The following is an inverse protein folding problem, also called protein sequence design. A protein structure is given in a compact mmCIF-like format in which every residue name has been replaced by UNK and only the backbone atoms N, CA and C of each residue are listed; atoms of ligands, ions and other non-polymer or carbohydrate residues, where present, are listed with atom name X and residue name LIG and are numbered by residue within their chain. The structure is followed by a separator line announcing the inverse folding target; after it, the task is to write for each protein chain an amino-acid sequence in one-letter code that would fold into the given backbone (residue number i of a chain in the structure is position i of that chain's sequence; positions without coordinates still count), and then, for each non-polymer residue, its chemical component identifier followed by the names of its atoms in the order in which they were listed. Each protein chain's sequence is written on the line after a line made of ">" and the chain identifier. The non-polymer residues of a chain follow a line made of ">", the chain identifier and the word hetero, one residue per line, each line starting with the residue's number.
data_IF_143313515110
#
_entry.id   IF_143313515110
#
_cell.length_a   1.000
_cell.length_b   1.000
_cell.length_c   1.000
_cell.angle_alpha   90.00
_cell.angle_beta   90.00
_cell.angle_gamma   90.00
#
_symmetry.space_group_name_H-M   'P 1'
#
loop_
_entity.id
_entity.type
_entity.pdbx_description
1 polymer ?
#
# COMPACT_ATOMS: atom_id res chain seq x y z
N UNK A 1 31.51 51.21 21.03
CA UNK A 1 32.82 50.45 19.84
C UNK A 1 32.64 48.88 21.07
N UNK A 2 33.21 48.53 21.92
CA UNK A 2 33.14 47.56 23.07
C UNK A 2 31.72 46.18 22.83
N UNK A 3 30.90 47.25 23.86
CA UNK A 3 29.70 46.71 23.61
C UNK A 3 29.01 46.23 21.98
N UNK A 4 29.41 47.06 20.88
CA UNK A 4 28.84 46.76 19.78
C UNK A 4 29.38 45.39 19.32
N UNK A 5 30.66 45.48 19.47
CA UNK A 5 31.67 44.15 18.54
C UNK A 5 30.62 43.39 19.33
N UNK A 6 30.86 42.96 21.19
CA UNK A 6 30.32 42.08 21.47
C UNK A 6 28.85 41.83 21.32
N UNK A 7 28.13 42.51 20.50
CA UNK A 7 26.73 42.16 20.27
C UNK A 7 26.35 41.66 18.78
N UNK A 8 27.43 42.16 17.83
CA UNK A 8 27.84 41.27 16.49
C UNK A 8 27.94 40.04 16.64
N UNK A 9 29.28 39.92 17.67
CA UNK A 9 29.50 38.60 17.93
C UNK A 9 28.56 37.74 18.62
N UNK A 10 27.50 37.99 19.23
CA UNK A 10 26.66 37.21 19.52
C UNK A 10 25.41 36.51 18.71
N UNK A 11 25.08 37.95 17.32
CA UNK A 11 24.53 37.55 16.70
C UNK A 11 25.19 36.84 15.42
N UNK A 12 26.62 36.92 15.53
CA UNK A 12 27.16 35.57 14.49
C UNK A 12 27.07 34.68 15.08
N UNK A 13 27.12 34.33 16.33
CA UNK A 13 27.06 33.00 16.96
C UNK A 13 25.51 31.94 17.06
N UNK A 14 25.04 33.29 17.13
CA UNK A 14 23.42 32.57 16.78
C UNK A 14 23.34 32.05 15.01
N UNK A 15 23.46 33.41 14.36
CA UNK A 15 23.12 32.70 13.22
C UNK A 15 24.28 31.57 12.96
N UNK A 16 25.61 30.81 12.91
CA UNK A 16 26.83 30.11 13.01
C UNK A 16 25.51 28.47 13.76
N UNK A 17 25.33 29.12 14.93
CA UNK A 17 24.39 27.60 15.54
C UNK A 17 22.89 27.33 15.42
N UNK A 18 22.54 28.00 14.01
CA UNK A 18 21.15 28.05 13.32
C UNK A 18 21.13 26.27 13.33
N UNK A 19 20.15 25.47 13.53
CA UNK A 19 20.13 23.85 13.56
C UNK A 19 19.48 24.20 11.90
N UNK A 20 19.97 24.12 10.51
CA UNK A 20 19.60 23.62 9.55
C UNK A 20 19.02 22.36 9.25
N UNK A 21 17.84 21.99 8.86
CA UNK A 21 17.14 21.14 8.74
C UNK A 21 18.41 20.24 7.70
N UNK A 22 18.75 20.77 6.06
CA UNK A 22 19.76 19.66 5.57
C UNK A 22 20.73 19.66 6.38
N UNK A 23 21.43 19.77 7.52
CA UNK A 23 22.51 18.81 8.16
C UNK A 23 22.18 17.93 8.70
N UNK A 24 20.58 17.28 8.72
CA UNK A 24 20.56 16.09 9.67
C UNK A 24 19.63 15.43 8.37
N UNK A 25 19.88 15.77 7.25
CA UNK A 25 19.40 14.64 6.15
C UNK A 25 19.95 13.75 5.89
N UNK A 26 19.47 12.36 5.52
CA UNK A 26 20.13 11.66 4.90
C UNK A 26 20.44 11.37 3.42
N UNK A 27 21.45 12.29 2.98
CA UNK A 27 21.82 12.29 1.49
C UNK A 27 22.55 11.21 1.03
N UNK A 28 22.27 10.87 -0.12
CA UNK A 28 23.71 10.02 -0.51
C UNK A 28 25.05 10.76 -0.76
N UNK A 29 26.01 9.39 -0.70
CA UNK A 29 27.50 9.67 -0.37
C UNK A 29 28.07 10.97 -1.79
N UNK A 30 28.26 11.70 -1.23
CA UNK A 30 29.26 12.21 -2.54
C UNK A 30 30.02 11.64 -3.84
N UNK A 31 31.15 10.37 -3.40
CA UNK A 31 31.44 9.63 -4.46
C UNK A 31 29.97 9.39 -5.51
N UNK A 32 29.17 8.37 -4.57
CA UNK A 32 27.57 7.58 -5.74
C UNK A 32 27.20 8.76 -6.25
N UNK A 33 27.21 10.20 -5.92
CA UNK A 33 26.30 10.90 -7.13
C UNK A 33 27.47 11.35 -7.82
N UNK A 34 28.77 11.75 -7.94
CA UNK A 34 29.45 11.92 -8.79
C UNK A 34 29.60 10.71 -9.59
N UNK A 35 29.29 9.35 -9.57
CA UNK A 35 29.44 8.13 -10.39
C UNK A 35 28.03 8.46 -11.08
N UNK A 36 26.95 8.53 -10.31
CA UNK A 36 25.45 8.70 -11.10
C UNK A 36 25.49 9.86 -12.09
N UNK A 37 26.37 11.12 -11.72
CA UNK A 37 26.62 12.47 -12.52
C UNK A 37 28.36 13.03 -12.63
N UNK A 38 28.75 12.10 -13.86
CA UNK A 38 30.09 12.72 -13.77
C UNK A 38 30.10 14.16 -14.41
N UNK A 39 29.18 14.78 -14.68
CA UNK A 39 29.15 16.02 -15.25
C UNK A 39 29.43 16.96 -14.05
N UNK A 40 29.21 16.48 -12.35
CA UNK A 40 29.07 17.43 -11.05
C UNK A 40 30.20 17.02 -10.72
N UNK A 41 31.88 16.46 -11.38
CA UNK A 41 33.16 16.79 -11.06
C UNK A 41 33.75 17.70 -10.92
N UNK A 42 33.52 18.47 -11.47
CA UNK A 42 34.08 19.82 -10.98
C UNK A 42 33.07 21.06 -10.93
N UNK A 43 31.82 20.71 -9.65
CA UNK A 43 30.97 21.33 -9.41
C UNK A 43 31.87 21.62 -8.14
N UNK A 44 31.25 23.24 -7.15
CA UNK A 44 31.90 23.61 -6.14
C UNK A 44 30.62 22.89 -4.66
N UNK A 45 31.16 23.28 -3.91
CA UNK A 45 30.58 22.38 -2.69
C UNK A 45 29.14 22.74 -2.77
N UNK A 46 28.98 23.89 -3.16
CA UNK A 46 27.42 24.12 -2.95
C UNK A 46 26.39 23.81 -3.83
N UNK A 47 26.59 23.99 -5.20
CA UNK A 47 25.94 22.74 -6.04
C UNK A 47 25.90 21.07 -6.10
N UNK A 48 27.45 21.27 -5.49
CA UNK A 48 27.30 19.34 -4.97
C UNK A 48 25.71 19.18 -4.08
N UNK A 49 25.94 20.14 -3.02
CA UNK A 49 24.93 20.01 -1.92
C UNK A 49 23.63 20.09 -2.75
N UNK A 50 23.33 21.00 -3.52
CA UNK A 50 21.79 21.23 -4.03
C UNK A 50 21.67 20.45 -4.98
N UNK A 51 22.23 19.75 -5.85
CA UNK A 51 22.14 18.20 -6.46
C UNK A 51 21.89 17.24 -5.55
N UNK A 52 22.80 16.92 -4.32
CA UNK A 52 22.44 15.80 -3.75
C UNK A 52 21.00 15.98 -2.84
N UNK A 53 20.26 17.34 -2.49
CA UNK A 53 19.28 17.66 -2.15
C UNK A 53 18.37 17.22 -2.69
N UNK A 54 18.40 17.97 -4.36
CA UNK A 54 17.56 17.31 -5.65
C UNK A 54 17.28 15.69 -5.71
N UNK A 55 18.32 15.04 -5.16
CA UNK A 55 18.54 13.90 -5.87
C UNK A 55 17.42 13.06 -4.83
N UNK A 56 17.58 13.35 -3.57
CA UNK A 56 17.05 12.74 -2.40
C UNK A 56 15.21 13.15 -2.38
N UNK A 57 14.96 14.46 -2.89
CA UNK A 57 13.93 15.02 -3.17
C UNK A 57 13.17 14.14 -3.98
N UNK A 58 13.86 13.91 -5.20
CA UNK A 58 13.08 13.01 -6.51
C UNK A 58 13.22 11.28 -6.46
N UNK A 59 14.05 11.15 -5.54
CA UNK A 59 13.62 9.96 -4.87
C UNK A 59 12.44 9.30 -3.88
N UNK A 60 12.44 10.57 -2.71
CA UNK A 60 11.14 10.68 -2.01
C UNK A 60 10.35 11.11 -2.71
N UNK A 61 9.73 11.73 -3.56
CA UNK A 61 8.86 11.49 -4.57
C UNK A 61 8.24 10.31 -5.12
N UNK A 62 9.43 9.88 -5.72
CA UNK A 62 8.90 8.33 -6.37
C UNK A 62 8.36 7.44 -5.71
N UNK A 63 9.13 7.30 -4.42
CA UNK A 63 8.54 6.22 -3.19
C UNK A 63 7.00 6.64 -2.76
N UNK A 64 6.97 7.88 -2.60
CA UNK A 64 5.67 8.40 -2.02
C UNK A 64 4.76 7.84 -3.07
N UNK A 65 4.65 8.45 -4.69
CA UNK A 65 3.94 7.80 -5.64
C UNK A 65 3.77 6.38 -6.10
N UNK A 66 5.42 5.21 -5.46
CA UNK A 66 4.90 3.95 -5.65
C UNK A 66 4.10 3.26 -4.52
N UNK A 67 4.39 3.83 -3.38
CA UNK A 67 3.61 3.91 -2.23
C UNK A 67 2.00 3.96 -1.77
N UNK A 68 1.72 4.99 -2.94
CA UNK A 68 0.33 6.06 -2.55
C UNK A 68 -0.53 4.63 -4.20
N UNK A 69 0.51 4.28 -5.09
CA UNK A 69 -0.26 3.08 -6.46
C UNK A 69 -0.13 2.24 -5.38
N UNK A 70 0.71 1.33 -4.43
CA UNK A 70 0.40 0.26 -4.15
C UNK A 70 -0.87 0.51 -2.48
N UNK A 71 -0.87 1.35 -2.12
CA UNK A 71 -2.39 1.29 -1.77
C UNK A 71 -3.72 1.34 -1.89
N UNK A 72 -3.43 2.42 -3.44
CA UNK A 72 -4.57 2.28 -4.24
C UNK A 72 -4.94 0.53 -4.44
N UNK A 73 -4.28 -0.22 -5.35
CA UNK A 73 -3.92 -1.76 -5.63
C UNK A 73 -4.37 -2.59 -4.20
N UNK A 74 -4.35 -1.95 -3.33
CA UNK A 74 -4.57 -3.21 -1.83
C UNK A 74 -5.70 -2.86 -1.46
N UNK A 75 -6.46 -1.90 -1.55
CA UNK A 75 -7.65 -1.26 -1.31
C UNK A 75 -9.00 -1.91 -2.35
N UNK A 76 -8.53 -1.95 -3.60
CA UNK A 76 -8.89 -2.72 -4.58
C UNK A 76 -9.21 -3.78 -4.29
N UNK A 77 -8.27 -4.87 -3.85
CA UNK A 77 -8.04 -5.83 -3.89
C UNK A 77 -8.37 -6.34 -2.71
N UNK A 78 -8.59 -5.49 -1.42
CA UNK A 78 -9.49 -5.90 -0.67
C UNK A 78 -11.18 -6.02 -0.73
N UNK A 79 -11.34 -4.42 -1.66
CA UNK A 79 -12.71 -4.46 -2.19
C UNK A 79 -13.20 -5.84 -2.90
N UNK A 80 -12.38 -6.41 -3.80
CA UNK A 80 -12.67 -7.46 -4.22
C UNK A 80 -12.72 -8.57 -4.04
N UNK A 81 -12.26 -8.91 -2.98
CA UNK A 81 -12.18 -9.97 -1.93
C UNK A 81 -13.48 -10.63 -1.04
N UNK A 82 -13.64 -8.93 -0.22
CA UNK A 82 -15.31 -9.00 0.23
C UNK A 82 -16.36 -9.36 -0.67
N UNK A 83 -16.08 -8.87 -1.90
CA UNK A 83 -17.65 -8.78 -2.70
C UNK A 83 -17.41 -10.40 -3.62
N UNK A 84 -16.29 -11.03 -3.79
CA UNK A 84 -16.24 -12.45 -4.35
C UNK A 84 -16.63 -13.67 -2.93
N UNK A 85 -16.00 -13.09 -1.21
CA UNK A 85 -16.99 -13.70 -0.33
C UNK A 85 -18.66 -13.78 0.12
N UNK A 86 -18.73 -12.52 -0.37
CA UNK A 86 -20.29 -12.44 -0.23
C UNK A 86 -20.80 -12.66 -1.47
N UNK A 87 -20.21 -12.90 -2.75
CA UNK A 87 -20.89 -13.89 -3.98
C UNK A 87 -20.81 -15.26 -3.34
N UNK A 88 -20.02 -16.16 -2.89
CA UNK A 88 -20.00 -17.39 -2.57
C UNK A 88 -20.49 -17.21 -1.28
N UNK A 89 -20.66 -16.81 -0.31
CA UNK A 89 -21.51 -17.20 0.66
C UNK A 89 -23.79 -16.81 0.03
N UNK A 90 -23.83 -15.89 -0.75
CA UNK A 90 -24.93 -16.37 -1.59
C UNK A 90 -25.09 -17.78 -2.48
N UNK A 91 -24.19 -17.70 -2.58
CA UNK A 91 -24.09 -19.32 -3.87
C UNK A 91 -24.64 -20.41 -2.61
N UNK A 92 -23.62 -20.54 -1.73
CA UNK A 92 -23.28 -21.52 -0.56
C UNK A 92 -25.47 -21.78 -0.36
N UNK A 93 -25.96 -20.67 0.35
CA UNK A 93 -27.50 -20.30 0.18
C UNK A 93 -28.39 -21.00 -0.88
N UNK A 94 -27.51 -20.38 -1.76
CA UNK A 94 -28.78 -21.40 -3.32
C UNK A 94 -28.54 -22.47 -3.46
N UNK A 95 -27.18 -23.25 -3.64
CA UNK A 95 -26.98 -24.52 -2.88
C UNK A 95 -28.09 -25.41 -1.88
N UNK A 96 -27.84 -24.86 -1.19
CA UNK A 96 -28.52 -25.27 0.11
C UNK A 96 -30.33 -25.30 -0.02
N UNK A 97 -30.74 -24.35 -0.80
CA UNK A 97 -32.31 -24.64 -0.96
C UNK A 97 -32.60 -25.34 -2.09
N UNK A 98 -31.42 -25.20 -3.11
CA UNK A 98 -31.73 -26.41 -3.74
C UNK A 98 -31.82 -27.98 -3.50
N UNK A 99 -30.79 -28.53 -2.96
CA UNK A 99 -30.73 -29.19 -2.16
C UNK A 99 -32.12 -29.79 -1.34
N UNK A 100 -32.58 -28.97 -0.52
CA UNK A 100 -33.75 -29.35 0.06
C UNK A 100 -34.64 -29.24 -0.95
N UNK A 101 -35.05 -29.09 -1.44
CA UNK A 101 -35.57 -28.98 -3.31
C UNK A 101 -35.81 -30.25 -3.74
N UNK A 102 -34.23 -30.54 -3.80
CA UNK A 102 -34.10 -31.91 -4.51
C UNK A 102 -34.41 -32.68 -3.76
N UNK A 103 -33.64 -32.77 -2.31
CA UNK A 103 -34.39 -33.99 -1.24
C UNK A 103 -36.33 -34.27 -1.12
N UNK A 104 -36.58 -33.38 -1.10
CA UNK A 104 -38.20 -33.00 -1.24
C UNK A 104 -39.25 -34.03 -2.57
N UNK A 105 -38.82 -33.69 -3.68
CA UNK A 105 -38.63 -34.31 -5.25
C UNK A 105 -38.65 -35.89 -4.44
N UNK A 106 -37.46 -36.52 -4.12
CA UNK A 106 -36.48 -37.29 -4.12
C UNK A 106 -37.59 -38.05 -2.72
N UNK A 107 -37.71 -37.77 -1.92
CA UNK A 107 -39.10 -38.23 -1.53
C UNK A 107 -40.31 -38.45 -2.01
N UNK A 108 -41.03 -37.57 -2.20
CA UNK A 108 -42.30 -37.59 -2.64
C UNK A 108 -42.38 -39.14 -3.65
N UNK A 109 -41.26 -39.13 -5.08
CA UNK A 109 -40.84 -40.57 -5.96
C UNK A 109 -41.08 -41.72 -4.82
N UNK A 110 -40.45 -41.72 -3.82
CA UNK A 110 -39.70 -42.75 -2.84
C UNK A 110 -40.70 -43.22 -2.42
N UNK A 111 -41.62 -42.33 -1.97
CA UNK A 111 -42.89 -42.43 -1.09
C UNK A 111 -44.16 -43.31 -2.50
N UNK A 112 -44.10 -42.77 -3.42
CA UNK A 112 -45.09 -42.99 -4.02
C UNK A 112 -44.74 -44.42 -4.76
N UNK A 113 -43.34 -45.04 -5.35
CA UNK A 113 -42.69 -46.38 -5.10
C UNK A 113 -42.90 -47.19 -4.39
N UNK A 114 -43.47 -46.62 -3.05
CA UNK A 114 -43.72 -47.76 -1.88
C UNK A 114 -45.37 -48.26 -1.94
N UNK A 115 -45.57 -47.13 -2.20
CA UNK A 115 -47.39 -46.85 -2.46
C UNK A 115 -47.33 -48.03 -3.62
N UNK A 116 -46.75 -48.41 -5.14
CA UNK A 116 -47.07 -49.05 -5.96
C UNK A 116 -46.63 -50.44 -4.89
N UNK A 117 -45.07 -50.55 -4.42
CA UNK A 117 -44.83 -51.77 -4.27
C UNK A 117 -45.70 -52.53 -2.68
N UNK A 118 -47.16 -51.83 -2.41
CA UNK A 118 -47.55 -52.08 -1.44
C UNK A 118 -49.00 -52.42 -1.83
N UNK A 119 -49.74 -52.25 -3.26
CA UNK A 119 -50.60 -51.90 -3.65
C UNK A 119 -50.12 -53.69 -4.25
N UNK A 120 -49.05 -53.71 -5.11
CA UNK A 120 -48.76 -54.80 -5.32
C UNK A 120 -48.83 -56.24 -4.77
N UNK A 121 -48.27 -55.99 -3.32
CA UNK A 121 -48.42 -57.09 -2.48
C UNK A 121 -49.22 -57.47 -2.00
N UNK A 122 -50.73 -56.52 -1.71
CA UNK A 122 -52.14 -56.87 -1.25
C UNK A 122 -52.87 -57.92 -2.45
N UNK A 123 -52.39 -57.70 -3.80
CA UNK A 123 -52.93 -58.42 -5.06
C UNK A 123 -52.73 -59.92 -4.94
#
# INVERSE_FOLDING_TARGET
>A
LYYEQRHLIGDIAACQGYNHKYQTLPLIPVDEILAANPELAGADEHDLMVARINHEHAERQTLEEQRQGLLKKKQSLIADNNKKKDELAALDKEIEKFLGSATLVQQKFDQHDQQIQKAAASA
#
